data_IF_870219848370
#
_entry.id   IF_870219848370
#
_cell.length_a   1.000
_cell.length_b   1.000
_cell.length_c   1.000
_cell.angle_alpha   90.00
_cell.angle_beta   90.00
_cell.angle_gamma   90.00
#
_symmetry.space_group_name_H-M   'P 1'
#
loop_
_entity.id
_entity.type
_entity.pdbx_description
1 polymer ?
#
# COMPACT_ATOMS: atom_id res chain seq x y z
N UNK A 1 4.17 4.73 29.42
CA UNK A 1 4.17 4.20 28.39
C UNK A 1 3.12 4.08 28.07
N UNK A 2 2.54 4.55 26.94
CA UNK A 2 1.15 4.93 25.88
C UNK A 2 1.32 3.38 25.19
N UNK A 3 0.51 2.60 26.06
CA UNK A 3 0.07 1.13 25.01
C UNK A 3 -0.77 1.31 23.53
N UNK A 4 0.23 0.59 22.51
CA UNK A 4 0.21 0.34 21.20
C UNK A 4 -1.55 0.04 21.26
N UNK A 5 -2.45 1.31 20.23
CA UNK A 5 -3.66 0.70 20.44
C UNK A 5 -4.08 -0.43 19.53
N UNK A 6 -5.05 -1.06 19.95
CA UNK A 6 -5.95 -2.28 19.76
C UNK A 6 -6.14 -1.99 18.02
N UNK A 7 -6.21 -2.72 16.95
CA UNK A 7 -6.38 -2.64 16.12
C UNK A 7 -6.96 -3.68 15.09
N UNK A 8 -8.01 -3.23 13.93
CA UNK A 8 -8.22 -4.22 13.07
C UNK A 8 -7.64 -5.16 12.62
N UNK A 9 -6.42 -4.92 12.07
CA UNK A 9 -5.36 -5.73 11.70
C UNK A 9 -4.88 -7.32 12.52
N UNK A 10 -5.44 -6.62 13.74
CA UNK A 10 -4.96 -7.88 14.83
C UNK A 10 -6.24 -8.54 15.45
N UNK A 11 -7.32 -8.19 15.06
CA UNK A 11 -8.75 -8.67 14.99
C UNK A 11 -8.86 -10.41 15.20
N UNK A 12 -9.25 -10.84 16.25
CA UNK A 12 -10.13 -11.92 16.22
C UNK A 12 -11.28 -12.35 16.52
N UNK A 13 -11.89 -13.58 15.89
CA UNK A 13 -13.23 -14.02 16.21
C UNK A 13 -12.83 -14.99 17.06
N UNK A 14 -13.92 -14.69 18.21
CA UNK A 14 -14.15 -15.94 19.54
C UNK A 14 -15.96 -16.74 18.78
N UNK A 15 -15.77 -17.83 18.50
CA UNK A 15 -16.97 -18.44 18.67
C UNK A 15 -17.08 -19.25 20.22
N UNK A 16 -17.81 -18.30 21.01
CA UNK A 16 -18.16 -19.01 22.29
C UNK A 16 -19.62 -19.75 22.61
N UNK A 17 -19.52 -20.69 23.16
CA UNK A 17 -20.98 -21.45 23.91
C UNK A 17 -20.96 -20.70 25.24
N UNK A 18 -22.00 -20.11 25.84
CA UNK A 18 -21.94 -19.26 26.96
C UNK A 18 -23.25 -20.12 28.00
N UNK A 19 -23.14 -20.34 28.60
CA UNK A 19 -24.76 -20.95 29.64
C UNK A 19 -25.08 -19.80 29.74
N UNK A 20 -26.70 -20.14 29.48
CA UNK A 20 -27.77 -19.20 29.60
C UNK A 20 -28.25 -18.83 30.68
N UNK A 21 -27.00 -18.00 31.53
CA UNK A 21 -27.88 -17.77 32.73
C UNK A 21 -27.39 -16.68 33.39
N UNK A 22 -28.24 -15.13 34.19
CA UNK A 22 -27.68 -13.98 33.78
C UNK A 22 -26.53 -13.85 34.44
N UNK A 23 -25.36 -12.67 33.65
CA UNK A 23 -24.01 -12.18 34.21
C UNK A 23 -23.39 -13.14 33.14
N UNK A 24 -23.40 -13.86 32.79
CA UNK A 24 -22.74 -14.90 31.46
C UNK A 24 -21.50 -14.64 30.48
N UNK A 25 -22.74 -13.77 29.66
CA UNK A 25 -22.16 -12.67 28.92
C UNK A 25 -20.98 -11.35 29.22
N UNK A 26 -21.57 -10.77 30.63
CA UNK A 26 -20.95 -9.41 30.98
C UNK A 26 -19.52 -9.72 31.72
N UNK A 27 -19.61 -11.09 32.27
CA UNK A 27 -18.26 -11.67 32.71
C UNK A 27 -17.30 -12.41 31.45
N UNK A 28 -17.62 -12.59 30.63
CA UNK A 28 -16.99 -12.86 29.26
C UNK A 28 -16.55 -11.45 28.57
N UNK A 29 -17.28 -10.15 28.34
CA UNK A 29 -16.84 -8.70 28.15
C UNK A 29 -15.83 -8.50 28.88
N UNK A 30 -16.39 -8.58 30.18
CA UNK A 30 -15.58 -7.95 31.20
C UNK A 30 -13.73 -8.63 31.33
N UNK A 31 -13.73 -9.51 31.38
CA UNK A 31 -12.07 -10.79 31.04
C UNK A 31 -11.86 -10.41 29.67
N UNK A 32 -12.80 -9.67 28.86
CA UNK A 32 -11.90 -9.12 27.36
C UNK A 32 -11.30 -8.30 27.62
N UNK A 33 -11.82 -7.25 28.51
CA UNK A 33 -11.77 -6.18 28.23
C UNK A 33 -10.75 -5.83 29.71
N UNK A 34 -10.35 -6.72 30.56
CA UNK A 34 -9.25 -6.98 31.20
C UNK A 34 -8.07 -7.55 30.31
N UNK A 35 -8.16 -8.52 30.20
CA UNK A 35 -7.30 -8.93 29.19
C UNK A 35 -6.53 -7.34 28.05
N UNK A 36 -7.27 -6.88 28.07
CA UNK A 36 -6.94 -5.58 27.04
C UNK A 36 -7.43 -5.53 25.66
N UNK A 37 -8.43 -6.49 25.53
CA UNK A 37 -8.94 -6.56 23.95
C UNK A 37 -10.44 -5.61 24.04
N UNK A 38 -10.29 -4.83 22.99
CA UNK A 38 -11.58 -3.93 22.49
C UNK A 38 -12.44 -5.06 21.72
N UNK A 39 -13.89 -5.16 21.84
CA UNK A 39 -14.98 -5.63 21.28
C UNK A 39 -15.43 -4.75 20.26
N UNK A 40 -15.14 -5.30 19.05
CA UNK A 40 -15.18 -4.56 18.05
C UNK A 40 -16.90 -4.60 17.50
N UNK A 41 -17.61 -6.45 17.56
CA UNK A 41 -18.74 -6.84 17.40
C UNK A 41 -19.02 -8.05 17.87
N UNK A 42 -20.38 -8.05 18.07
CA UNK A 42 -21.16 -9.46 18.87
C UNK A 42 -22.32 -9.66 17.88
N UNK A 43 -22.07 -11.08 17.06
CA UNK A 43 -23.27 -12.13 16.67
C UNK A 43 -23.53 -13.29 17.25
N UNK A 44 -24.15 -13.56 16.47
CA UNK A 44 -25.03 -15.04 16.57
C UNK A 44 -25.50 -15.20 17.73
N UNK A 45 -26.99 -14.85 17.63
CA UNK A 45 -28.13 -14.69 18.28
C UNK A 45 -28.73 -16.11 18.26
N UNK A 46 -27.98 -17.12 18.39
CA UNK A 46 -28.74 -18.88 18.29
C UNK A 46 -28.69 -19.16 19.92
N UNK A 47 -30.04 -19.57 20.53
CA UNK A 47 -30.19 -19.78 21.79
C UNK A 47 -30.85 -21.47 21.78
N UNK A 48 -30.18 -22.16 22.26
CA UNK A 48 -30.33 -23.23 22.25
C UNK A 48 -30.82 -24.46 23.62
N UNK A 49 -31.72 -24.05 24.15
CA UNK A 49 -32.33 -24.22 25.55
C UNK A 49 -31.33 -23.73 26.61
N UNK A 50 -30.44 -24.65 27.40
CA UNK A 50 -29.52 -23.69 28.43
C UNK A 50 -28.14 -23.17 28.19
N UNK A 51 -28.23 -23.01 26.46
CA UNK A 51 -26.64 -22.04 25.85
C UNK A 51 -27.35 -21.37 25.14
N UNK A 52 -25.98 -20.53 25.02
CA UNK A 52 -26.04 -19.15 23.97
C UNK A 52 -24.86 -19.49 23.66
N UNK A 53 -25.06 -19.30 21.94
CA UNK A 53 -23.84 -19.35 21.02
C UNK A 53 -23.72 -17.59 20.92
N UNK A 54 -22.35 -17.41 20.78
CA UNK A 54 -22.14 -15.99 20.27
C UNK A 54 -20.54 -15.95 19.54
N UNK A 55 -20.77 -15.06 18.52
CA UNK A 55 -19.46 -14.76 17.65
C UNK A 55 -18.99 -13.16 18.14
N UNK A 56 -17.87 -13.04 18.69
CA UNK A 56 -17.31 -11.77 19.34
C UNK A 56 -15.88 -11.86 18.67
N UNK A 57 -15.97 -10.47 17.71
CA UNK A 57 -14.91 -10.01 17.62
C UNK A 57 -14.02 -9.26 18.26
N UNK A 58 -13.21 -9.43 18.65
CA UNK A 58 -12.07 -8.81 19.17
C UNK A 58 -10.66 -8.28 18.56
N UNK A 59 -10.43 -6.47 18.80
CA UNK A 59 -9.43 -6.00 18.52
C UNK A 59 -8.37 -6.21 19.10
N UNK A 60 -7.10 -6.61 19.24
CA UNK A 60 -6.08 -6.36 19.97
C UNK A 60 -4.88 -6.35 18.84
N UNK A 61 -3.91 -5.74 20.13
CA UNK A 61 -2.59 -4.89 19.56
C UNK A 61 -0.95 -6.06 18.84
N UNK A 62 -1.33 -7.02 18.78
CA UNK A 62 -0.22 -7.89 18.20
C UNK A 62 -1.11 -9.31 18.24
N UNK A 63 0.07 -10.43 18.16
CA UNK A 63 -0.65 -11.76 18.03
C UNK A 63 -0.35 -12.33 19.36
N UNK A 64 0.88 -11.72 20.56
CA UNK A 64 0.81 -12.41 21.35
C UNK A 64 -0.63 -12.20 22.84
N UNK A 65 -0.83 -10.60 22.01
CA UNK A 65 -2.23 -9.69 23.05
C UNK A 65 -3.37 -10.95 22.43
N UNK A 66 -3.38 -11.23 21.41
CA UNK A 66 -4.77 -12.36 20.80
C UNK A 66 -4.60 -13.76 21.57
N UNK A 67 -3.11 -13.99 21.74
CA UNK A 67 -3.27 -15.08 22.56
C UNK A 67 -3.75 -14.83 23.90
N UNK A 68 -3.43 -14.14 24.93
CA UNK A 68 -3.79 -13.78 25.99
C UNK A 68 -4.77 -13.29 26.08
N UNK A 69 -5.39 -12.98 24.97
CA UNK A 69 -7.48 -12.47 24.80
C UNK A 69 -8.16 -13.78 25.29
N UNK A 70 -7.47 -15.10 24.36
CA UNK A 70 -8.03 -16.33 23.94
C UNK A 70 -7.84 -17.25 25.17
N UNK A 71 -6.91 -17.04 26.07
CA UNK A 71 -6.11 -17.86 27.28
C UNK A 71 -7.31 -17.35 28.61
N UNK A 72 -7.79 -16.05 28.27
CA UNK A 72 -8.62 -15.55 29.04
C UNK A 72 -9.99 -15.63 29.40
N UNK A 73 -10.44 -15.89 27.96
CA UNK A 73 -11.80 -16.64 27.59
C UNK A 73 -11.91 -18.08 28.50
N UNK A 74 -10.62 -19.41 27.76
CA UNK A 74 -10.81 -20.07 27.65
C UNK A 74 -11.17 -20.60 29.69
N UNK A 75 -10.39 -20.12 30.00
CA UNK A 75 -10.65 -19.94 31.66
C UNK A 75 -11.21 -19.33 32.36
N UNK A 76 -12.38 -19.28 31.40
CA UNK A 76 -13.77 -18.36 32.40
C UNK A 76 -14.79 -19.69 32.80
N UNK A 77 -15.05 -19.82 33.73
CA UNK A 77 -16.07 -20.78 33.75
C UNK A 77 -17.76 -20.19 33.32
N UNK A 78 -18.22 -21.06 32.76
CA UNK A 78 -19.86 -20.77 32.11
C UNK A 78 -19.68 -20.38 30.68
N UNK A 79 -18.43 -20.52 30.12
CA UNK A 79 -17.93 -20.22 28.77
C UNK A 79 -16.89 -21.20 28.13
N UNK A 80 -17.15 -21.88 27.09
CA UNK A 80 -16.80 -22.71 26.52
C UNK A 80 -16.01 -22.23 25.12
N UNK A 81 -14.69 -21.90 24.87
CA UNK A 81 -14.24 -21.50 23.44
C UNK A 81 -14.56 -22.79 22.46
N UNK A 82 -15.73 -22.25 21.80
CA UNK A 82 -15.35 -23.60 20.44
C UNK A 82 -14.37 -23.43 19.69
N UNK A 83 -14.51 -22.49 19.12
CA UNK A 83 -13.05 -22.01 17.67
C UNK A 83 -12.87 -20.79 18.29
N UNK A 84 -11.98 -20.35 17.41
CA UNK A 84 -11.20 -19.06 17.32
C UNK A 84 -10.47 -18.77 16.09
N UNK A 85 -10.51 -17.79 15.02
CA UNK A 85 -9.59 -17.64 14.16
C UNK A 85 -8.96 -16.04 14.45
N UNK A 86 -8.01 -15.57 13.41
CA UNK A 86 -7.29 -14.07 13.08
C UNK A 86 -8.14 -14.06 11.70
N UNK A 87 -9.03 -12.96 11.72
CA UNK A 87 -9.60 -12.15 11.07
C UNK A 87 -9.06 -11.91 9.88
N UNK A 88 -7.21 -11.52 9.68
CA UNK A 88 -6.82 -11.38 8.76
C UNK A 88 -6.33 -12.34 8.02
N UNK A 89 -5.97 -13.49 8.40
CA UNK A 89 -5.57 -14.85 8.20
C UNK A 89 -6.91 -15.42 7.31
N UNK A 90 -8.23 -15.37 8.10
CA UNK A 90 -9.50 -15.87 7.39
C UNK A 90 -9.91 -15.38 6.02
N UNK A 91 -9.39 -14.03 5.91
CA UNK A 91 -10.23 -12.87 4.83
C UNK A 91 -9.15 -13.23 3.69
N UNK A 92 -7.92 -14.04 4.08
CA UNK A 92 -6.84 -14.46 2.74
C UNK A 92 -6.97 -16.12 2.22
N UNK A 93 -7.49 -16.72 3.02
CA UNK A 93 -7.98 -18.11 3.16
C UNK A 93 -8.25 -18.49 1.55
N UNK A 94 -8.02 -18.78 0.43
CA UNK A 94 -8.17 -18.79 -0.94
C UNK A 94 -8.40 -18.00 -1.77
N UNK A 95 -7.72 -17.13 -1.42
CA UNK A 95 -7.24 -15.94 -1.85
C UNK A 95 -8.36 -14.72 -2.18
N UNK A 96 -8.23 -13.33 -2.21
CA UNK A 96 -9.17 -12.49 -2.22
C UNK A 96 -9.40 -12.32 -3.59
N UNK A 97 -9.48 -12.51 -4.95
CA UNK A 97 -9.82 -13.00 -5.40
C UNK A 97 -10.26 -13.74 -6.35
N UNK A 98 -11.23 -13.74 -7.40
CA UNK A 98 -11.50 -14.61 -8.45
C UNK A 98 -12.13 -14.70 -9.62
N UNK A 99 -12.13 -15.48 -10.65
CA UNK A 99 -12.64 -14.83 -12.20
C UNK A 99 -14.06 -15.22 -12.18
N UNK A 100 -14.74 -14.87 -12.76
CA UNK A 100 -15.96 -14.46 -13.34
C UNK A 100 -16.21 -14.51 -14.62
N UNK A 101 -17.51 -15.25 -15.60
CA UNK A 101 -17.70 -14.82 -17.28
C UNK A 101 -18.41 -14.14 -16.60
N UNK A 102 -18.37 -13.09 -18.04
CA UNK A 102 -18.97 -11.71 -18.03
C UNK A 102 -20.20 -12.06 -19.48
N UNK A 103 -19.96 -13.38 -19.96
CA UNK A 103 -21.43 -13.33 -20.85
C UNK A 103 -21.76 -15.07 -20.65
N UNK A 104 -23.15 -15.13 -20.71
CA UNK A 104 -24.22 -16.42 -19.91
C UNK A 104 -23.30 -17.35 -21.50
N UNK A 105 -23.72 -18.42 -21.28
CA UNK A 105 -23.75 -19.47 -22.50
C UNK A 105 -24.68 -20.65 -21.91
N UNK A 106 -26.10 -20.18 -22.61
CA UNK A 106 -27.39 -20.49 -21.75
C UNK A 106 -27.17 -22.35 -22.75
N UNK A 107 -27.08 -21.87 -24.10
CA UNK A 107 -27.45 -23.01 -25.42
C UNK A 107 -26.50 -22.95 -26.11
N UNK A 108 -26.87 -23.29 -27.09
CA UNK A 108 -25.89 -24.34 -28.66
C UNK A 108 -25.61 -23.00 -29.32
N UNK A 109 -26.53 -22.08 -29.43
CA UNK A 109 -25.96 -20.46 -30.13
C UNK A 109 -25.00 -19.75 -29.76
N UNK A 110 -25.42 -19.24 -27.96
CA UNK A 110 -24.47 -19.00 -26.79
C UNK A 110 -23.22 -19.63 -27.21
N UNK A 111 -23.19 -20.91 -27.32
CA UNK A 111 -21.57 -21.70 -27.36
C UNK A 111 -20.93 -21.88 -28.30
N UNK A 112 -22.05 -21.38 -29.58
CA UNK A 112 -21.56 -21.08 -31.23
C UNK A 112 -21.22 -19.53 -31.12
N UNK A 113 -21.09 -18.60 -30.77
CA UNK A 113 -20.78 -17.34 -30.60
C UNK A 113 -19.69 -16.87 -29.92
N UNK A 114 -19.62 -17.42 -28.67
CA UNK A 114 -18.62 -17.58 -27.56
C UNK A 114 -17.25 -18.21 -28.05
N UNK A 115 -17.38 -19.34 -28.80
CA UNK A 115 -16.37 -20.21 -28.84
C UNK A 115 -16.38 -20.32 -30.44
N UNK A 116 -16.26 -21.99 -30.77
CA UNK A 116 -16.30 -22.30 -32.27
C UNK A 116 -17.58 -22.46 -32.93
N UNK A 117 -17.51 -22.02 -33.46
CA UNK A 117 -16.92 -21.14 -34.96
C UNK A 117 -16.92 -19.56 -34.90
N UNK A 118 -17.76 -19.15 -34.12
CA UNK A 118 -18.01 -17.99 -33.88
C UNK A 118 -16.57 -16.91 -34.15
N UNK A 119 -16.34 -17.23 -32.71
CA UNK A 119 -14.76 -16.56 -32.29
C UNK A 119 -13.65 -16.55 -33.19
N UNK A 120 -13.93 -17.21 -34.41
CA UNK A 120 -12.77 -17.46 -35.65
C UNK A 120 -13.10 -15.94 -36.09
N UNK A 121 -14.34 -15.01 -35.96
CA UNK A 121 -14.62 -14.24 -37.09
C UNK A 121 -14.04 -13.05 -36.00
N UNK A 122 -14.32 -13.28 -34.84
CA UNK A 122 -13.47 -11.90 -33.84
C UNK A 122 -12.01 -12.03 -34.21
N UNK A 123 -11.68 -12.74 -34.03
CA UNK A 123 -10.17 -13.50 -34.16
C UNK A 123 -9.25 -12.99 -35.27
N UNK A 124 -10.43 -12.86 -36.77
CA UNK A 124 -10.13 -12.22 -38.08
C UNK A 124 -10.02 -11.05 -38.22
N UNK A 125 -10.80 -10.60 -37.26
CA UNK A 125 -10.77 -9.06 -37.31
C UNK A 125 -9.78 -8.29 -36.36
N UNK A 126 -9.57 -8.83 -35.55
CA UNK A 126 -7.91 -8.65 -34.51
C UNK A 126 -7.40 -8.56 -35.57
N UNK A 127 -6.86 -9.56 -36.24
CA UNK A 127 -6.06 -9.92 -37.29
C UNK A 127 -5.78 -9.23 -38.31
N UNK A 128 -6.55 -8.42 -38.75
CA UNK A 128 -6.54 -7.54 -39.38
C UNK A 128 -6.38 -5.83 -39.52
N UNK A 129 -6.76 -5.79 -38.24
CA UNK A 129 -6.93 -4.52 -37.26
C UNK A 129 -7.05 -4.86 -35.28
N UNK A 130 -5.15 -5.06 -35.20
CA UNK A 130 -4.68 -4.88 -34.05
C UNK A 130 -5.63 -3.80 -32.66
N UNK A 131 -6.22 -3.00 -32.98
CA UNK A 131 -6.10 -1.61 -32.34
C UNK A 131 -7.79 -2.55 -31.88
N UNK A 132 -8.69 -3.28 -32.50
CA UNK A 132 -9.75 -3.91 -31.93
C UNK A 132 -9.75 -4.87 -31.10
N UNK A 133 -8.45 -4.98 -30.33
CA UNK A 133 -8.30 -5.91 -29.36
C UNK A 133 -8.75 -5.00 -28.00
N UNK A 134 -8.64 -3.98 -27.95
CA UNK A 134 -9.10 -3.15 -27.25
C UNK A 134 -10.65 -2.85 -26.62
N UNK A 135 -11.41 -3.42 -27.86
CA UNK A 135 -12.96 -3.21 -27.97
C UNK A 135 -13.23 -5.11 -27.96
N UNK A 136 -12.57 -5.88 -28.67
CA UNK A 136 -13.08 -7.30 -28.38
C UNK A 136 -12.83 -8.14 -27.18
N UNK A 137 -11.98 -8.09 -26.37
CA UNK A 137 -11.19 -8.73 -25.50
C UNK A 137 -11.08 -8.18 -24.00
N UNK A 138 -10.86 -8.55 -23.44
CA UNK A 138 -10.97 -8.08 -22.14
C UNK A 138 -9.87 -7.08 -21.44
N UNK A 139 -8.89 -7.07 -22.44
CA UNK A 139 -7.52 -5.97 -22.45
C UNK A 139 -7.87 -4.30 -22.48
N UNK A 140 -8.91 -4.12 -23.07
CA UNK A 140 -9.61 -2.90 -22.45
C UNK A 140 -9.72 -2.25 -21.34
N UNK A 141 -9.95 -3.49 -20.12
CA UNK A 141 -10.18 -3.61 -18.67
C UNK A 141 -9.55 -4.27 -18.15
N UNK A 142 -7.63 -4.32 -17.99
CA UNK A 142 -7.31 -4.91 -17.44
C UNK A 142 -5.76 -4.36 -17.63
N UNK A 143 -5.01 -4.62 -16.17
CA UNK A 143 -3.46 -4.43 -15.47
C UNK A 143 -3.00 -5.33 -14.67
N UNK A 144 -2.00 -5.97 -16.06
CA UNK A 144 -0.86 -6.76 -15.14
C UNK A 144 0.05 -6.13 -13.59
N UNK A 145 -0.29 -6.68 -12.85
CA UNK A 145 0.42 -6.27 -11.35
C UNK A 145 1.25 -7.36 -11.21
N UNK A 146 2.85 -6.65 -11.69
CA UNK A 146 4.13 -7.39 -11.74
C UNK A 146 4.84 -7.01 -10.44
N UNK A 147 5.20 -8.24 -10.44
CA UNK A 147 5.97 -8.23 -8.50
C UNK A 147 6.89 -9.20 -8.63
N UNK A 148 8.46 -8.84 -8.86
CA UNK A 148 9.66 -10.31 -8.11
C UNK A 148 9.43 -10.47 -6.83
N UNK A 149 8.85 -9.63 -6.27
CA UNK A 149 8.84 -10.09 -4.32
C UNK A 149 10.39 -9.60 -3.79
N UNK A 150 10.89 -8.32 -4.27
CA UNK A 150 12.66 -8.27 -4.32
C UNK A 150 12.22 -6.87 -3.22
N UNK A 151 10.94 -5.83 -3.06
CA UNK A 151 11.18 -5.21 -1.89
C UNK A 151 9.55 -5.14 -1.47
N UNK A 152 9.01 -5.71 -0.40
CA UNK A 152 7.80 -5.95 -0.10
C UNK A 152 7.33 -5.51 1.23
N UNK A 153 6.67 -4.14 1.02
CA UNK A 153 6.66 -3.43 2.04
C UNK A 153 7.39 -3.13 2.68
N UNK A 154 7.55 -3.24 4.11
CA UNK A 154 8.88 -2.70 4.76
C UNK A 154 9.69 -4.27 5.00
N UNK A 155 9.10 -5.32 4.93
CA UNK A 155 9.89 -6.65 4.88
C UNK A 155 11.11 -6.65 3.31
N UNK A 156 11.54 -6.18 2.85
CA UNK A 156 12.26 -6.32 2.03
C UNK A 156 12.09 -7.47 0.93
N UNK A 157 12.83 -8.05 0.99
CA UNK A 157 13.32 -9.23 -0.55
C UNK A 157 12.75 -10.88 0.00
N UNK A 158 11.54 -11.11 0.38
CA UNK A 158 10.72 -12.16 0.61
C UNK A 158 10.25 -12.86 -0.12
N UNK A 159 10.58 -12.89 -1.53
CA UNK A 159 10.49 -13.80 -2.90
C UNK A 159 8.93 -13.42 -3.67
N UNK A 160 9.06 -13.93 -4.47
CA UNK A 160 7.65 -13.72 -5.42
C UNK A 160 6.28 -14.58 -4.78
N UNK A 161 6.36 -15.40 -4.37
CA UNK A 161 5.39 -16.71 -3.58
C UNK A 161 4.85 -15.80 -2.42
N UNK A 162 5.41 -15.23 -1.60
CA UNK A 162 5.41 -14.37 0.29
C UNK A 162 4.72 -12.94 -0.61
N UNK A 163 4.83 -12.50 -1.64
CA UNK A 163 4.57 -11.26 -2.01
C UNK A 163 3.05 -11.07 -2.79
N UNK A 164 2.33 -12.72 -3.08
CA UNK A 164 1.09 -12.59 -3.71
C UNK A 164 0.32 -12.18 -3.08
N UNK A 165 -0.18 -11.98 -1.65
CA UNK A 165 -1.52 -11.51 -1.09
C UNK A 165 -0.86 -9.96 -1.16
N UNK A 166 -0.19 -9.47 -1.13
CA UNK A 166 0.05 -8.07 -1.29
C UNK A 166 -0.92 -7.76 -2.96
N UNK A 167 0.01 -8.63 -3.60
CA UNK A 167 -0.62 -8.74 -5.38
C UNK A 167 -1.90 -8.55 -5.24
N UNK A 168 -3.23 -9.77 -4.56
CA UNK A 168 -3.91 -9.69 -4.73
C UNK A 168 -4.39 -8.83 -4.39
N UNK A 169 -4.12 -8.13 -2.91
CA UNK A 169 -4.30 -7.03 -2.13
C UNK A 169 -5.11 -6.02 -3.51
N UNK A 170 -3.60 -5.57 -4.40
CA UNK A 170 -3.93 -4.30 -5.32
C UNK A 170 -4.66 -4.63 -6.19
N UNK A 171 -4.96 -6.19 -6.58
CA UNK A 171 -6.02 -6.30 -7.80
C UNK A 171 -7.11 -5.89 -7.14
N UNK A 172 -7.81 -6.32 -5.66
CA UNK A 172 -8.71 -5.77 -5.20
C UNK A 172 -9.19 -4.42 -5.23
N UNK A 173 -7.90 -3.99 -4.83
CA UNK A 173 -8.02 -2.23 -4.63
C UNK A 173 -8.12 -1.61 -6.35
N UNK A 174 -7.89 -2.20 -7.36
CA UNK A 174 -8.08 -1.83 -8.32
C UNK A 174 -9.37 -1.87 -8.99
N UNK A 175 -9.91 -3.07 -8.27
CA UNK A 175 -11.02 -3.25 -8.77
C UNK A 175 -12.28 -2.55 -8.19
N UNK A 176 -12.17 -2.36 -6.49
CA UNK A 176 -12.96 -2.00 -6.07
C UNK A 176 -13.29 -0.07 -6.15
N UNK A 177 -12.15 0.53 -6.21
CA UNK A 177 -12.32 2.25 -6.40
C UNK A 177 -11.77 2.76 -7.90
N UNK A 178 -11.32 1.41 -8.88
CA UNK A 178 -10.95 1.41 -10.47
C UNK A 178 -12.13 0.67 -10.99
N UNK A 179 -12.48 0.15 -10.54
CA UNK A 179 -13.30 -0.67 -11.64
C UNK A 179 -12.55 -1.55 -12.52
N UNK A 180 -11.09 -1.60 -12.53
CA UNK A 180 -10.75 -2.60 -12.84
C UNK A 180 -10.01 -3.79 -12.75
N UNK A 181 -9.80 -4.79 -14.03
CA UNK A 181 -9.17 -5.83 -13.37
C UNK A 181 -8.01 -6.20 -13.62
N UNK A 182 -7.47 -6.00 -12.00
CA UNK A 182 -6.06 -6.36 -11.50
C UNK A 182 -5.39 -8.05 -12.08
N UNK A 183 -4.62 -8.46 -12.53
CA UNK A 183 -3.93 -10.08 -12.59
C UNK A 183 -2.52 -9.70 -11.90
N UNK A 184 -2.64 -10.29 -10.55
CA UNK A 184 -1.62 -10.47 -9.94
C UNK A 184 -0.44 -11.50 -10.52
N UNK A 185 0.67 -10.84 -10.52
CA UNK A 185 1.92 -11.79 -11.62
C UNK A 185 3.04 -11.79 -11.02
N UNK A 186 3.19 -12.95 -9.88
CA UNK A 186 4.61 -12.74 -9.11
C UNK A 186 5.42 -13.48 -9.83
N UNK A 187 6.47 -13.24 -10.65
CA UNK A 187 7.73 -14.03 -10.91
C UNK A 187 8.81 -14.35 -10.69
N UNK A 188 9.21 -15.37 -10.90
CA UNK A 188 10.97 -16.13 -10.18
C UNK A 188 12.13 -15.46 -11.36
N UNK A 189 11.97 -13.90 -11.54
CA UNK A 189 12.67 -13.08 -12.11
C UNK A 189 13.93 -12.58 -10.80
N UNK A 190 15.08 -12.50 -11.18
CA UNK A 190 16.19 -11.68 -10.55
C UNK A 190 16.93 -10.90 -11.22
N UNK A 191 16.79 -10.35 -12.45
CA UNK A 191 17.71 -9.35 -13.08
C UNK A 191 16.51 -8.26 -13.75
N UNK A 192 16.95 -7.04 -14.31
CA UNK A 192 15.89 -6.72 -15.06
C UNK A 192 15.97 -6.89 -16.35
N UNK A 193 17.15 -7.52 -17.35
CA UNK A 193 16.56 -8.28 -18.56
C UNK A 193 15.69 -9.41 -17.98
N UNK A 194 15.20 -10.36 -17.34
CA UNK A 194 14.28 -11.49 -17.11
C UNK A 194 13.09 -10.57 -16.51
N UNK A 195 12.73 -9.25 -15.90
CA UNK A 195 11.91 -8.81 -15.95
C UNK A 195 11.25 -8.32 -17.35
N UNK A 196 12.16 -7.46 -17.94
CA UNK A 196 11.69 -6.48 -19.01
C UNK A 196 11.71 -7.45 -20.11
N UNK A 197 12.07 -9.12 -20.56
CA UNK A 197 11.92 -9.78 -21.17
C UNK A 197 10.22 -10.42 -21.04
N UNK A 198 10.02 -10.25 -19.56
CA UNK A 198 8.74 -11.56 -19.47
C UNK A 198 7.71 -10.22 -19.24
N UNK A 199 7.91 -9.21 -19.27
CA UNK A 199 6.69 -7.85 -19.04
C UNK A 199 6.06 -7.81 -20.72
N UNK A 200 7.88 -7.96 -21.76
CA UNK A 200 6.88 -7.64 -23.31
C UNK A 200 6.30 -8.70 -23.56
N UNK A 201 6.81 -9.94 -22.90
CA UNK A 201 5.91 -11.14 -24.28
C UNK A 201 4.83 -11.06 -23.24
N UNK A 202 4.15 -10.62 -22.11
CA UNK A 202 3.13 -10.15 -21.35
C UNK A 202 2.01 -9.31 -21.79
N UNK A 203 2.82 -8.54 -21.94
CA UNK A 203 1.79 -7.22 -22.81
C UNK A 203 0.70 -7.49 -23.74
N UNK A 204 1.12 -8.29 -24.39
CA UNK A 204 -0.32 -8.49 -25.52
C UNK A 204 -1.87 -8.51 -24.90
N UNK A 205 -1.76 -9.39 -23.78
CA UNK A 205 -3.34 -9.49 -22.94
C UNK A 205 -3.66 -8.26 -22.45
N UNK A 206 -2.70 -7.30 -22.08
CA UNK A 206 -2.86 -6.32 -20.84
C UNK A 206 -3.15 -5.04 -21.82
N UNK A 207 -4.07 -3.87 -21.08
CA UNK A 207 -4.09 -2.55 -21.41
C UNK A 207 -3.25 -1.88 -20.66
N UNK A 208 -2.83 -2.30 -19.92
CA UNK A 208 -1.74 -2.07 -18.78
C UNK A 208 -0.43 -2.26 -18.12
N UNK A 209 0.58 -2.03 -17.29
CA UNK A 209 1.14 -2.65 -16.43
C UNK A 209 1.98 -2.02 -15.38
N UNK A 210 1.27 -2.46 -14.49
CA UNK A 210 1.86 -2.09 -12.62
C UNK A 210 2.85 -3.00 -12.50
N UNK A 211 4.21 -2.16 -11.79
CA UNK A 211 5.20 -2.68 -11.81
C UNK A 211 4.88 -2.40 -10.26
N UNK A 212 5.36 -3.39 -9.07
CA UNK A 212 4.73 -3.06 -8.08
C UNK A 212 6.03 -4.27 -7.21
N UNK A 213 6.86 -3.82 -5.66
CA UNK A 213 7.63 -4.17 -5.04
C UNK A 213 8.44 -4.67 -5.70
N UNK A 214 8.97 -3.77 -6.27
CA UNK A 214 10.44 -4.57 -7.32
C UNK A 214 11.65 -3.34 -6.99
N UNK A 215 12.87 -3.97 -6.40
CA UNK A 215 13.65 -3.19 -5.49
C UNK A 215 14.55 -1.84 -6.16
N UNK A 216 14.76 -0.83 -5.60
CA UNK A 216 15.89 0.06 -6.66
C UNK A 216 17.80 -0.29 -6.47
N UNK A 217 18.15 -0.24 -7.00
CA UNK A 217 18.02 0.91 -8.15
C UNK A 217 17.44 0.09 -9.43
N UNK A 218 17.18 -1.23 -9.63
CA UNK A 218 16.87 -1.65 -10.93
C UNK A 218 15.17 -1.60 -11.23
N UNK A 219 14.42 -1.74 -10.68
CA UNK A 219 12.94 -0.68 -10.93
C UNK A 219 13.10 0.54 -12.00
N UNK A 220 14.00 1.44 -11.75
CA UNK A 220 13.69 2.08 -12.43
C UNK A 220 14.18 2.03 -13.61
N UNK A 221 15.55 1.17 -13.87
CA UNK A 221 15.55 0.78 -15.13
C UNK A 221 14.48 0.17 -16.10
N UNK A 222 13.90 -1.12 -15.26
CA UNK A 222 13.11 -1.71 -15.99
C UNK A 222 11.87 -0.51 -16.13
N UNK A 223 11.46 0.08 -15.23
CA UNK A 223 10.50 0.79 -16.22
C UNK A 223 10.58 1.84 -17.27
N UNK A 224 11.91 2.13 -17.12
CA UNK A 224 12.62 3.26 -18.53
C UNK A 224 12.30 2.40 -19.37
N UNK A 225 13.20 0.95 -19.66
CA UNK A 225 12.74 0.16 -20.32
C UNK A 225 11.43 -0.15 -21.17
N UNK A 226 10.74 -0.39 -20.22
CA UNK A 226 9.11 -0.89 -20.76
C UNK A 226 8.08 0.48 -21.28
N UNK A 227 8.67 1.40 -20.80
CA UNK A 227 8.01 2.82 -21.33
C UNK A 227 8.50 2.86 -23.16
N UNK A 228 9.58 2.69 -22.47
CA UNK A 228 10.54 2.87 -24.78
C UNK A 228 10.16 1.82 -25.79
N UNK A 229 9.54 0.36 -25.39
CA UNK A 229 9.34 -0.88 -25.41
C UNK A 229 8.09 -0.75 -26.06
N UNK A 230 7.18 -0.77 -25.19
CA UNK A 230 5.07 -0.95 -25.09
C UNK A 230 4.66 0.58 -25.43
N UNK A 231 3.48 -0.27 -26.05
CA UNK A 231 2.46 1.11 -26.18
C UNK A 231 1.33 0.97 -25.58
N UNK A 232 1.66 0.67 -24.20
CA UNK A 232 0.47 0.56 -23.00
C UNK A 232 1.05 0.91 -22.23
N UNK A 233 0.28 1.91 -21.44
CA UNK A 233 1.05 2.35 -20.01
C UNK A 233 1.93 1.86 -19.16
N UNK A 234 3.22 2.09 -18.52
CA UNK A 234 4.03 1.51 -17.91
C UNK A 234 3.88 2.29 -16.20
N UNK A 235 3.97 1.62 -15.26
CA UNK A 235 3.40 2.62 -14.19
C UNK A 235 4.13 2.08 -12.74
N UNK A 236 5.39 2.25 -12.20
CA UNK A 236 6.13 1.68 -10.86
C UNK A 236 4.91 2.25 -9.90
N UNK A 237 4.72 2.07 -9.06
CA UNK A 237 3.45 2.40 -8.17
C UNK A 237 4.07 3.24 -6.83
N UNK A 238 5.41 2.38 -6.36
CA UNK A 238 5.72 2.62 -5.56
C UNK A 238 6.81 3.55 -5.86
N UNK A 239 7.00 4.26 -6.51
CA UNK A 239 7.36 5.63 -7.52
C UNK A 239 6.52 6.39 -7.25
N UNK A 240 5.40 6.48 -8.58
CA UNK A 240 5.04 7.65 -8.60
C UNK A 240 3.64 7.67 -8.16
N UNK A 241 3.12 6.46 -7.37
CA UNK A 241 1.92 6.77 -6.74
C UNK A 241 2.06 7.06 -5.71
N UNK A 242 2.94 6.94 -4.77
CA UNK A 242 3.73 7.61 -3.44
C UNK A 242 4.17 8.85 -3.98
N UNK A 243 4.63 9.28 -4.89
CA UNK A 243 4.87 10.38 -5.20
C UNK A 243 3.98 11.77 -5.29
N UNK A 244 2.46 10.90 -6.40
CA UNK A 244 1.14 11.76 -6.48
C UNK A 244 0.49 12.23 -5.28
N UNK A 245 0.46 11.25 -4.61
CA UNK A 245 -0.29 11.14 -3.20
C UNK A 245 0.15 12.21 -2.60
N UNK A 246 2.17 12.43 -2.49
CA UNK A 246 2.44 12.68 -1.12
C UNK A 246 2.32 14.12 -1.80
N UNK A 247 2.57 14.87 -2.61
CA UNK A 247 2.12 16.40 -3.57
C UNK A 247 1.26 16.74 -3.57
N UNK A 248 -0.19 15.67 -3.48
CA UNK A 248 -1.64 16.38 -2.72
C UNK A 248 -1.55 16.42 -1.73
N UNK A 249 -1.03 15.80 -1.12
CA UNK A 249 -0.87 15.87 0.80
C UNK A 249 -0.38 17.40 1.19
N UNK A 250 1.21 17.45 0.57
CA UNK A 250 1.39 18.88 0.44
C UNK A 250 1.03 19.99 -0.10
N UNK A 251 0.19 19.93 -1.23
CA UNK A 251 -0.94 20.42 -0.97
C UNK A 251 -1.94 21.48 -0.31
N UNK A 252 -2.34 20.43 0.14
CA UNK A 252 -3.65 20.25 1.24
C UNK A 252 -2.93 21.19 2.36
N UNK A 253 -1.85 20.50 2.83
CA UNK A 253 -0.85 21.07 3.50
C UNK A 253 -0.56 22.55 3.70
N UNK A 254 -0.33 22.83 2.96
CA UNK A 254 -0.18 24.18 2.54
C UNK A 254 -1.23 25.34 2.66
N UNK A 255 -2.60 24.93 2.17
CA UNK A 255 -3.89 25.62 2.70
C UNK A 255 -4.03 25.70 4.62
N UNK A 256 -3.51 24.92 4.86
CA UNK A 256 -3.52 24.76 6.27
C UNK A 256 -2.51 25.40 7.47
N UNK A 257 -1.93 25.38 6.43
CA UNK A 257 0.09 26.19 7.21
C UNK A 257 0.20 27.76 6.73
N UNK A 258 -0.58 28.42 5.87
CA UNK A 258 -0.42 29.26 4.76
C UNK A 258 0.59 29.62 4.40
N UNK A 259 1.79 28.25 3.81
CA UNK A 259 3.02 28.17 3.61
C UNK A 259 3.39 28.46 2.23
N UNK A 260 4.23 29.10 1.16
CA UNK A 260 3.93 28.68 0.27
C UNK A 260 5.01 27.66 -0.51
N UNK A 261 4.49 27.17 -1.45
CA UNK A 261 5.32 25.89 -2.18
C UNK A 261 7.04 26.41 -2.62
N UNK A 262 7.37 27.54 -3.00
CA UNK A 262 8.80 28.17 -3.79
C UNK A 262 9.74 28.46 -2.38
N UNK A 263 8.79 28.88 -0.90
CA UNK A 263 9.30 29.06 0.10
C UNK A 263 9.98 27.87 0.97
N UNK A 264 9.56 26.45 0.41
CA UNK A 264 9.68 25.71 1.06
C UNK A 264 11.07 24.95 1.48
N UNK A 265 11.38 24.36 2.84
CA UNK A 265 12.49 23.24 3.04
C UNK A 265 11.98 22.12 3.44
N UNK A 266 12.34 21.44 2.23
CA UNK A 266 11.50 19.62 2.68
C UNK A 266 12.58 18.34 2.74
N UNK A 267 12.73 17.81 3.66
CA UNK A 267 13.78 16.69 4.07
C UNK A 267 12.96 15.38 3.99
N UNK A 268 13.61 14.96 2.57
CA UNK A 268 13.28 13.20 2.68
C UNK A 268 14.06 12.15 3.19
N UNK A 269 13.39 11.61 3.80
CA UNK A 269 14.04 10.21 4.69
C UNK A 269 13.70 8.73 3.56
N UNK A 270 14.86 8.25 3.20
CA UNK A 270 14.48 7.66 2.77
C UNK A 270 14.39 7.56 1.05
N UNK A 271 15.97 7.36 0.23
CA UNK A 271 16.66 7.68 -0.89
C UNK A 271 16.29 6.40 -1.88
N UNK A 272 15.19 5.78 -1.68
CA UNK A 272 14.71 4.46 -2.78
C UNK A 272 13.83 4.73 -3.51
N UNK A 273 13.06 3.84 -4.73
CA UNK A 273 12.25 4.06 -5.69
C UNK A 273 11.23 5.40 -4.83
N UNK A 274 10.43 5.48 -3.72
CA UNK A 274 9.71 6.29 -3.57
C UNK A 274 10.41 7.85 -3.42
N UNK A 275 11.50 7.84 -3.01
CA UNK A 275 12.18 9.02 -2.68
C UNK A 275 12.52 10.01 -3.53
N UNK A 276 13.53 8.74 -4.42
CA UNK A 276 13.54 9.95 -5.51
C UNK A 276 12.66 10.26 -6.15
N UNK A 277 11.33 9.70 -7.01
CA UNK A 277 10.25 9.88 -7.37
C UNK A 277 9.24 11.40 -6.77
N UNK A 278 9.35 11.07 -5.05
CA UNK A 278 9.43 12.83 -4.52
C UNK A 278 9.50 13.57 -4.77
N UNK A 279 11.11 13.55 -4.52
CA UNK A 279 12.01 14.75 -4.96
C UNK A 279 11.76 15.43 -6.17
N UNK A 280 11.88 14.68 -6.89
CA UNK A 280 11.52 14.90 -8.95
C UNK A 280 10.45 15.63 -9.14
N UNK A 281 8.85 15.04 -8.39
CA UNK A 281 8.07 15.49 -8.83
C UNK A 281 7.82 16.94 -7.47
N UNK A 282 8.18 17.07 -6.73
CA UNK A 282 8.14 17.85 -5.94
C UNK A 282 9.53 19.26 -6.28
N UNK A 283 10.05 19.18 -7.07
CA UNK A 283 11.11 19.62 -7.90
C UNK A 283 10.56 20.40 -9.18
N UNK A 284 9.83 19.62 -9.94
CA UNK A 284 8.75 19.98 -10.45
C UNK A 284 7.71 20.92 -10.44
N UNK A 285 7.49 20.70 -8.92
CA UNK A 285 6.15 21.83 -7.75
C UNK A 285 6.67 23.07 -7.54
N UNK A 286 7.88 23.38 -8.32
CA UNK A 286 8.96 24.42 -7.58
C UNK A 286 8.76 24.61 -5.88
N UNK A 287 9.27 23.52 -5.49
CA UNK A 287 9.86 24.05 -3.98
C UNK A 287 11.10 24.35 -4.21
N UNK A 288 11.49 25.01 -2.78
CA UNK A 288 12.38 25.87 -2.55
C UNK A 288 13.54 25.08 -2.49
N UNK A 289 13.76 24.33 -1.32
CA UNK A 289 14.73 23.45 -1.10
C UNK A 289 14.34 22.25 -0.59
N UNK A 290 15.18 21.25 -1.71
CA UNK A 290 15.11 19.38 -1.03
C UNK A 290 16.20 19.30 -0.51
N UNK A 291 16.34 18.44 0.75
CA UNK A 291 17.64 17.76 0.93
C UNK A 291 16.97 16.09 1.12
N UNK A 292 17.31 15.25 0.85
CA UNK A 292 17.22 14.12 0.62
C UNK A 292 18.02 12.91 1.61
N UNK A 293 17.69 12.13 2.39
CA UNK A 293 18.31 11.51 3.29
C UNK A 293 18.66 10.14 3.13
N UNK A 294 19.58 9.12 3.05
CA UNK A 294 19.93 8.03 3.32
C UNK A 294 20.40 7.76 4.51
N UNK A 295 20.54 6.49 4.34
CA UNK A 295 21.29 5.61 5.59
C UNK A 295 22.69 6.41 6.47
N UNK A 296 23.60 6.86 5.21
CA UNK A 296 24.91 7.73 5.78
C UNK A 296 24.85 9.47 5.85
N UNK A 297 23.14 9.21 5.64
CA UNK A 297 23.07 11.29 6.24
C UNK A 297 22.62 12.05 4.97
N UNK A 298 22.68 13.26 4.52
CA UNK A 298 22.13 14.14 3.57
C UNK A 298 23.21 13.75 2.25
N UNK A 299 22.33 13.82 1.09
CA UNK A 299 22.91 13.79 0.03
C UNK A 299 22.97 15.30 -0.33
N UNK A 300 23.86 15.27 -1.24
CA UNK A 300 24.74 16.78 -1.70
C UNK A 300 25.63 16.39 -2.31
N UNK A 301 25.57 17.28 -3.60
CA UNK A 301 26.78 17.60 -4.71
C UNK A 301 28.42 16.95 -4.05
N UNK A 302 28.80 16.17 -4.82
CA UNK A 302 30.00 15.53 -4.23
C UNK A 302 30.25 14.56 -3.19
N UNK A 303 29.09 13.95 -2.97
CA UNK A 303 29.39 12.96 -2.28
C UNK A 303 29.87 11.38 -2.95
N UNK A 304 30.68 11.02 -2.98
CA UNK A 304 31.23 10.13 -3.80
C UNK A 304 30.72 8.27 -3.66
N UNK A 305 30.05 8.18 -2.52
CA UNK A 305 29.19 6.92 -2.23
C UNK A 305 27.54 6.68 -3.48
N UNK A 306 26.85 7.77 -3.82
CA UNK A 306 25.83 7.77 -4.86
C UNK A 306 25.55 6.73 -5.80
N UNK A 307 24.46 5.92 -5.97
CA UNK A 307 24.36 5.51 -7.19
C UNK A 307 23.40 6.47 -8.08
N UNK A 308 23.54 6.47 -9.63
CA UNK A 308 23.07 6.82 -10.76
C UNK A 308 22.16 8.20 -10.07
N UNK A 309 20.60 7.65 -9.55
CA UNK A 309 19.60 7.59 -8.88
C UNK A 309 19.71 8.76 -8.37
N UNK A 310 20.46 8.68 -7.15
CA UNK A 310 21.29 9.81 -5.90
C UNK A 310 22.04 10.75 -6.51
N UNK A 311 23.36 10.29 -7.56
CA UNK A 311 23.64 11.45 -7.79
C UNK A 311 22.82 12.31 -9.00
N UNK A 312 21.79 11.74 -9.91
CA UNK A 312 21.19 12.93 -9.80
C UNK A 312 20.46 13.93 -9.35
N UNK A 313 19.90 13.29 -8.17
CA UNK A 313 19.27 13.64 -7.05
C UNK A 313 19.92 14.97 -6.48
N UNK A 314 21.51 14.83 -6.31
CA UNK A 314 22.73 15.21 -5.54
C UNK A 314 22.57 16.54 -6.43
N UNK A 315 22.52 16.40 -7.90
CA UNK A 315 23.00 17.52 -8.58
C UNK A 315 21.74 18.53 -8.82
N UNK A 316 20.67 18.01 -8.59
CA UNK A 316 19.50 18.81 -8.80
C UNK A 316 18.80 19.37 -7.73
N UNK A 317 19.27 18.71 -6.31
CA UNK A 317 18.71 19.24 -4.81
C UNK A 317 19.67 19.81 -4.08
N UNK A 318 19.49 20.14 -3.24
CA UNK A 318 20.22 20.89 -1.52
C UNK A 318 21.24 21.66 -2.15
N UNK A 319 20.55 23.08 -2.78
CA UNK A 319 21.70 24.05 -3.03
C UNK A 319 22.33 24.62 -2.06
N UNK A 320 21.86 24.86 -0.95
CA UNK A 320 22.91 25.13 -0.09
C UNK A 320 23.88 24.14 0.82
N UNK A 321 23.94 22.81 -0.24
CA UNK A 321 24.74 21.72 0.64
C UNK A 321 24.43 21.18 1.66
N UNK A 322 23.99 21.54 2.32
CA UNK A 322 23.57 21.13 3.71
C UNK A 322 24.37 18.99 4.10
N UNK A 323 24.62 19.14 5.00
CA UNK A 323 25.26 17.67 5.29
C UNK A 323 24.84 17.64 6.97
N UNK A 324 25.13 16.03 7.00
CA UNK A 324 25.06 15.87 8.58
C UNK A 324 23.74 14.67 8.27
N UNK A 325 23.47 14.36 9.10
CA UNK A 325 22.67 13.49 9.73
C UNK A 325 21.48 13.93 9.54
N UNK A 326 20.00 13.37 9.38
CA UNK A 326 18.69 13.37 9.52
C UNK A 326 18.32 14.49 10.32
N UNK A 327 18.74 14.39 11.59
CA UNK A 327 18.47 15.52 12.75
C UNK A 327 19.00 16.98 12.49
N UNK A 328 20.15 16.65 11.90
CA UNK A 328 20.84 17.91 11.49
C UNK A 328 20.30 18.77 10.14
N UNK A 329 20.09 17.86 9.40
CA UNK A 329 19.10 18.40 8.52
C UNK A 329 17.88 18.74 8.23
N UNK A 330 16.67 18.41 9.49
CA UNK A 330 15.62 18.84 9.40
C UNK A 330 15.50 20.32 10.44
N UNK A 331 16.44 20.74 10.93
CA UNK A 331 16.51 22.20 12.00
C UNK A 331 16.40 22.67 10.60
N UNK A 332 14.90 23.35 11.31
CA UNK A 332 14.57 24.79 10.50
C UNK A 332 14.14 24.20 9.06
N UNK A 333 13.48 23.00 8.97
CA UNK A 333 12.92 22.80 7.63
C UNK A 333 11.34 22.78 7.79
N UNK A 334 10.70 22.95 6.46
CA UNK A 334 9.13 22.96 6.70
C UNK A 334 8.71 21.70 7.12
N UNK A 335 9.16 20.33 6.04
CA UNK A 335 8.18 19.20 5.96
C UNK A 335 9.38 18.05 5.98
N UNK A 336 9.08 17.34 6.89
CA UNK A 336 9.61 16.19 6.74
C UNK A 336 8.66 15.44 6.00
N UNK A 337 9.08 14.57 5.21
CA UNK A 337 9.06 13.14 4.14
C UNK A 337 9.27 11.97 4.64
N UNK A 338 9.36 10.91 5.36
CA UNK A 338 9.67 9.52 5.40
C UNK A 338 9.23 8.08 4.33
N UNK A 339 9.66 8.11 4.31
CA UNK A 339 10.00 6.58 3.18
C UNK A 339 10.82 5.89 3.69
N UNK A 340 11.55 5.16 4.86
CA UNK A 340 12.36 4.66 5.17
C UNK A 340 11.86 3.68 6.11
N UNK A 341 11.95 4.12 7.28
CA UNK A 341 11.66 2.98 8.47
C UNK A 341 11.09 3.47 9.62
N UNK A 342 11.18 2.24 10.54
CA UNK A 342 9.90 2.97 11.84
C UNK A 342 11.58 3.66 12.62
N UNK A 343 10.86 4.28 13.81
CA UNK A 343 11.16 5.35 14.13
C UNK A 343 12.70 6.30 13.80
N UNK A 344 12.99 6.63 13.03
CA UNK A 344 13.71 7.33 12.27
C UNK A 344 13.99 8.49 13.38
N UNK A 345 12.76 9.10 13.49
CA UNK A 345 12.74 10.51 13.84
C UNK A 345 11.96 10.52 15.13
N UNK A 346 12.05 11.94 16.47
CA UNK A 346 11.98 11.87 17.26
C UNK A 346 11.55 13.39 17.42
N UNK A 347 10.55 13.58 18.76
CA UNK A 347 9.64 14.34 19.06
C UNK A 347 10.92 15.83 19.18
N UNK A 348 12.40 15.73 19.60
CA UNK A 348 13.19 16.32 19.87
C UNK A 348 13.08 16.71 17.98
N UNK A 349 13.82 16.36 17.41
CA UNK A 349 13.79 17.03 15.93
C UNK A 349 12.45 17.55 15.92
N UNK A 350 11.00 17.38 15.78
CA UNK A 350 10.38 18.16 15.51
C UNK A 350 10.04 19.42 16.27
N UNK A 351 10.47 19.65 16.86
CA UNK A 351 11.04 20.49 18.17
C UNK A 351 11.80 21.61 16.79
N UNK A 352 12.82 21.36 16.34
CA UNK A 352 13.59 21.87 16.02
C UNK A 352 13.60 22.36 14.05
N UNK A 353 12.43 21.46 14.06
CA UNK A 353 11.72 22.15 12.94
C UNK A 353 11.32 23.92 12.58
N UNK A 354 11.01 24.42 11.71
CA UNK A 354 10.37 25.51 11.30
C UNK A 354 8.85 25.69 11.98
N UNK A 355 8.20 27.08 12.14
CA UNK A 355 6.76 26.96 13.29
C UNK A 355 6.00 26.44 11.88
N UNK A 356 5.01 25.78 12.49
CA UNK A 356 3.68 25.11 11.87
C UNK A 356 4.44 24.01 11.16
N UNK A 357 5.35 23.12 11.41
CA UNK A 357 5.82 21.98 10.45
C UNK A 357 4.91 21.14 10.23
N UNK A 358 5.15 20.32 8.91
CA UNK A 358 4.45 19.73 8.38
C UNK A 358 5.61 18.07 8.18
N UNK A 359 4.36 17.10 8.88
CA UNK A 359 5.27 15.45 8.50
C UNK A 359 4.22 14.70 8.05
N UNK A 360 4.84 13.89 7.07
CA UNK A 360 4.66 13.04 6.01
C UNK A 360 5.72 11.57 7.13
N UNK A 361 4.48 10.54 7.34
CA UNK A 361 5.85 9.39 8.16
C UNK A 361 4.92 7.96 7.69
N UNK A 362 5.32 7.84 6.38
CA UNK A 362 4.49 6.95 5.48
C UNK A 362 5.41 5.83 5.29
N UNK A 363 6.32 5.42 6.35
CA UNK A 363 6.88 4.03 6.39
C UNK A 363 6.10 2.71 6.92
N UNK A 364 5.70 1.87 6.45
CA UNK A 364 4.93 0.89 6.73
C UNK A 364 6.08 -0.41 6.87
N UNK A 365 5.27 -1.46 7.89
CA UNK A 365 4.22 -1.21 8.71
C UNK A 365 4.04 -0.12 9.89
N UNK A 366 4.96 0.17 10.28
CA UNK A 366 5.42 1.50 11.24
C UNK A 366 5.80 2.60 10.70
N UNK A 367 5.39 3.71 11.22
CA UNK A 367 5.66 5.44 10.90
C UNK A 367 7.21 5.44 11.66
N UNK A 368 8.37 6.55 10.26
CA UNK A 368 8.73 7.26 11.33
C UNK A 368 9.37 7.69 12.81
N UNK A 369 7.69 8.40 12.88
CA UNK A 369 7.35 8.75 14.19
C UNK A 369 5.94 8.55 14.16
N UNK A 370 5.94 7.90 15.12
CA UNK A 370 4.13 7.73 15.57
C UNK A 370 3.17 8.93 15.67
N UNK A 371 1.91 8.72 15.75
CA UNK A 371 1.06 10.06 15.76
C UNK A 371 1.39 10.65 17.02
N UNK A 372 1.15 9.38 17.89
CA UNK A 372 1.06 9.85 19.23
C UNK A 372 2.23 10.47 20.08
N UNK A 373 3.59 10.88 19.60
CA UNK A 373 4.70 11.35 19.42
C UNK A 373 4.65 12.77 19.08
N UNK A 374 4.08 12.92 18.08
CA UNK A 374 4.02 14.14 16.96
C UNK A 374 3.02 15.42 17.78
N UNK A 375 2.19 15.02 18.45
CA UNK A 375 1.21 15.31 19.06
C UNK A 375 1.88 16.99 19.73
N UNK A 376 0.65 17.53 19.45
CA UNK A 376 1.39 19.62 19.49
C UNK A 376 2.42 19.90 18.82
N UNK A 377 3.11 19.21 18.09
CA UNK A 377 4.46 19.54 17.42
C UNK A 377 4.57 19.52 16.18
N UNK A 378 3.51 19.09 15.03
CA UNK A 378 3.05 19.54 13.96
C UNK A 378 1.59 19.76 13.83
N UNK A 379 1.82 20.62 12.45
CA UNK A 379 0.94 21.58 12.42
C UNK A 379 -0.01 20.56 11.25
N UNK A 380 0.44 19.69 10.59
CA UNK A 380 -0.34 18.46 9.90
C UNK A 380 0.84 17.22 10.17
N UNK A 381 0.14 16.63 10.74
CA UNK A 381 0.80 14.63 11.04
C UNK A 381 -0.25 13.99 9.74
N UNK A 382 0.61 12.92 8.96
CA UNK A 382 -0.04 12.17 8.56
C UNK A 382 0.43 10.95 8.22
N UNK A 383 0.37 10.06 7.59
CA UNK A 383 1.12 8.73 7.90
C UNK A 383 0.29 7.72 6.47
N UNK A 384 1.32 6.89 6.11
CA UNK A 384 0.78 5.72 4.89
C UNK A 384 -0.56 5.03 5.67
N UNK A 385 -0.69 4.64 6.74
CA UNK A 385 -1.46 3.61 7.57
C UNK A 385 -2.94 4.08 7.45
N UNK A 386 -3.89 3.30 7.50
CA UNK A 386 -5.41 3.61 7.31
C UNK A 386 -5.78 3.56 8.40
N UNK A 387 -5.37 3.62 10.09
CA UNK A 387 -6.39 3.34 10.92
C UNK A 387 -5.74 4.54 11.65
N UNK A 388 -5.04 5.34 11.08
CA UNK A 388 -4.74 6.99 10.97
C UNK A 388 -5.56 7.59 10.69
N UNK A 389 -5.59 8.81 10.98
CA UNK A 389 -5.85 9.92 10.37
C UNK A 389 -5.04 10.72 9.32
N UNK A 390 -5.63 11.09 8.49
CA UNK A 390 -4.50 11.56 7.18
C UNK A 390 -3.49 10.83 6.50
N UNK A 391 -4.94 9.53 6.40
CA UNK A 391 -3.77 8.45 5.10
C UNK A 391 -3.27 9.20 3.99
N UNK A 392 -1.96 8.97 3.71
CA UNK A 392 -0.95 9.41 2.43
C UNK A 392 -0.71 7.61 1.81
N UNK A 393 -1.33 7.05 1.04
CA UNK A 393 -0.84 5.95 0.68
C UNK A 393 -1.28 6.04 -0.64
N UNK A 394 -0.66 5.03 -1.58
CA UNK A 394 -0.81 5.07 -3.28
C UNK A 394 -1.73 4.52 -3.28
N UNK A 395 -2.84 3.78 -2.99
CA UNK A 395 -4.45 3.56 -3.21
C UNK A 395 -4.96 4.65 -3.64
N UNK A 396 -5.31 5.79 -3.51
CA UNK A 396 -5.84 6.73 -2.85
C UNK A 396 -5.24 7.34 -5.05
N UNK A 397 -4.47 6.78 -5.74
CA UNK A 397 -4.00 7.76 -6.69
C UNK A 397 -4.02 6.54 -7.53
N UNK A 398 -3.69 5.05 -8.14
CA UNK A 398 -3.20 3.93 -8.84
C UNK A 398 -4.56 3.67 -9.18
N UNK A 399 -5.67 3.19 -8.52
CA UNK A 399 -6.91 3.45 -9.59
C UNK A 399 -7.36 4.10 -10.05
N UNK A 400 -7.58 4.89 -9.79
CA UNK A 400 -8.08 6.46 -10.61
C UNK A 400 -7.13 6.89 -11.92
N UNK A 401 -6.20 7.15 -11.72
CA UNK A 401 -4.86 6.64 -13.07
C UNK A 401 -5.21 5.92 -14.34
N UNK A 402 -4.90 4.55 -13.52
CA UNK A 402 -5.20 3.58 -14.38
C UNK A 402 -6.43 3.41 -15.34
N UNK A 403 -7.55 3.79 -14.13
CA UNK A 403 -9.06 4.20 -15.03
C UNK A 403 -9.02 5.04 -16.34
N UNK A 404 -8.32 6.36 -16.09
CA UNK A 404 -8.15 7.25 -16.69
C UNK A 404 -7.45 7.18 -17.80
N UNK A 405 -6.34 6.11 -17.89
CA UNK A 405 -5.34 5.67 -18.90
C UNK A 405 -5.92 4.79 -19.78
N UNK A 406 -6.60 3.76 -19.23
CA UNK A 406 -7.11 2.87 -19.84
C UNK A 406 -8.50 3.52 -20.65
N UNK A 407 -9.18 4.62 -20.29
CA UNK A 407 -10.33 5.22 -20.98
C UNK A 407 -9.82 6.03 -22.10
N UNK A 408 -8.44 6.38 -22.53
CA UNK A 408 -8.35 7.27 -23.56
C UNK A 408 -7.16 6.57 -24.29
N UNK A 409 -7.32 4.94 -23.88
CA UNK A 409 -6.17 4.26 -24.19
C UNK A 409 -4.63 5.37 -24.64
N UNK A 410 -4.04 5.38 -22.93
CA UNK A 410 -2.96 6.56 -23.30
C UNK A 410 -1.69 4.75 -23.11
N UNK A 411 -0.65 5.53 -23.92
CA UNK A 411 0.27 4.96 -24.09
C UNK A 411 1.95 5.73 -23.41
N UNK A 412 1.55 6.48 -22.60
CA UNK A 412 2.81 7.14 -21.83
C UNK A 412 2.16 7.59 -20.42
#
# INVERSE_FOLDING_TARGET
>A
MATTPTAAAFSITLDCRLDNVPGTLGRLALAIGEAGGNIGALDGFDVRGPELRRCIVVHCRDEAHQQKVVEAVRSLKGVTLVDWWDRTFRMHEAGKIHVLTSAPVNDRDDLSMAYTPGVARVCMAIHNDPSLSHRYTIRKNTVAIVSNGTAVLGLGDIGPEAAMPVMEGKALLFKEFGGVDGFPICINARTADEVVDFVERLAPTFGGINLEDIKAPECFEIEERLKASLDIPVFHDDQHGTAVVTLAALWNSLKITGKKMEDLSVVIAGMGAAGVAIGKILINAGVGEIVGCDRTGAIYAGRSDLNAAKQWFAENTNPSRKMGSISDVMHGADVFVGVSGPGLITAADLRNMAKAPIVFAMANPDPEIRPEQADGLAAVMATGRSDYPNQINNVLAFPGLFRGALDVNATD
#
